data_IF_847422188016
#
_entry.id   IF_847422188016
#
_cell.length_a   1.000
_cell.length_b   1.000
_cell.length_c   1.000
_cell.angle_alpha   90.00
_cell.angle_beta   90.00
_cell.angle_gamma   90.00
#
_symmetry.space_group_name_H-M   'P 1'
#
loop_
_entity.id
_entity.type
_entity.pdbx_description
1 polymer ?
#
# COMPACT_ATOMS: atom_id res chain seq x y z
N UNK A 1 13.91 -13.03 4.02
CA UNK A 1 13.24 -12.93 5.18
C UNK A 1 12.62 -11.29 4.80
N UNK A 2 10.93 -10.94 4.38
CA UNK A 2 10.53 -9.53 4.42
C UNK A 2 10.61 -8.89 5.54
N UNK A 3 10.93 -7.70 6.05
CA UNK A 3 10.75 -7.06 7.56
C UNK A 3 10.01 -5.99 7.08
N UNK A 4 9.38 -5.07 7.75
CA UNK A 4 8.36 -4.24 7.39
C UNK A 4 8.79 -3.22 8.63
N UNK A 5 9.33 -1.63 8.34
CA UNK A 5 9.42 -0.82 9.25
C UNK A 5 8.71 0.23 9.38
N UNK A 6 7.77 0.32 10.37
CA UNK A 6 6.32 1.23 11.01
C UNK A 6 7.57 2.21 11.10
N UNK A 7 6.88 3.42 10.33
CA UNK A 7 7.50 5.03 10.33
C UNK A 7 6.43 5.60 11.60
N UNK A 8 5.28 5.62 11.41
CA UNK A 8 4.64 5.95 12.17
C UNK A 8 3.08 6.80 11.19
N UNK A 9 2.34 7.20 12.30
CA UNK A 9 1.53 7.59 12.17
C UNK A 9 1.06 8.42 11.25
N UNK A 10 0.76 8.92 10.16
CA UNK A 10 0.29 10.00 8.96
C UNK A 10 -0.18 11.13 9.42
N UNK A 11 0.36 12.47 10.14
CA UNK A 11 -0.44 13.86 10.15
C UNK A 11 -1.00 14.51 9.38
N UNK A 12 -2.13 14.85 8.77
CA UNK A 12 -2.61 15.50 7.93
C UNK A 12 -2.13 16.62 7.81
N UNK A 13 -0.97 16.93 6.28
CA UNK A 13 -0.63 18.23 6.06
C UNK A 13 -1.26 19.48 5.34
N UNK A 14 -1.96 20.50 5.72
CA UNK A 14 -2.34 21.44 5.35
C UNK A 14 -2.01 21.87 3.62
N UNK A 15 -1.15 21.07 3.22
CA UNK A 15 -0.71 21.31 1.89
C UNK A 15 -1.53 20.86 0.59
N UNK A 16 -2.36 21.47 -0.28
CA UNK A 16 -2.86 20.47 -0.83
C UNK A 16 -1.32 20.64 -2.09
N UNK A 17 -1.48 19.79 -3.04
CA UNK A 17 -0.88 19.61 -3.68
C UNK A 17 -1.24 20.02 -5.38
N UNK A 18 -1.03 21.07 -5.95
CA UNK A 18 -1.51 21.04 -7.28
C UNK A 18 -1.32 19.79 -8.23
N UNK A 19 -2.54 19.26 -8.60
CA UNK A 19 -3.21 17.96 -9.31
C UNK A 19 -3.23 18.94 -10.35
N UNK A 20 -2.17 18.70 -11.20
CA UNK A 20 -2.11 18.80 -12.55
C UNK A 20 -2.28 17.60 -13.69
N UNK A 21 -3.64 17.55 -14.25
CA UNK A 21 -3.60 16.55 -15.07
C UNK A 21 -3.37 17.06 -16.40
N UNK A 22 -1.82 16.93 -16.96
CA UNK A 22 -1.57 16.96 -18.32
C UNK A 22 -2.29 15.78 -18.86
N UNK A 23 -3.50 15.58 -19.18
CA UNK A 23 -3.77 14.79 -20.39
C UNK A 23 -2.78 14.85 -21.70
N UNK A 24 -2.00 14.11 -21.42
CA UNK A 24 -0.68 14.63 -22.21
C UNK A 24 -0.87 13.52 -23.39
N UNK A 25 -2.08 14.66 -24.53
CA UNK A 25 -1.74 13.66 -25.85
C UNK A 25 -0.71 13.58 -26.51
N UNK A 26 -0.13 12.78 -26.93
CA UNK A 26 1.26 12.44 -28.24
C UNK A 26 0.74 13.64 -29.28
N UNK A 27 0.19 14.51 -29.31
CA UNK A 27 0.17 15.00 -30.16
C UNK A 27 -0.46 16.69 -29.94
N UNK A 28 -0.53 17.69 -30.99
CA UNK A 28 -0.43 19.35 -30.70
C UNK A 28 -1.85 19.27 -29.63
N UNK A 29 -1.39 19.94 -28.26
CA UNK A 29 -2.29 20.62 -27.70
C UNK A 29 -2.92 21.96 -28.33
N UNK A 30 -4.40 22.55 -28.37
CA UNK A 30 -4.93 23.67 -29.20
C UNK A 30 -5.13 24.34 -27.81
N UNK A 31 -4.96 25.69 -28.16
CA UNK A 31 -4.77 26.75 -26.93
C UNK A 31 -6.03 27.12 -26.32
N UNK A 32 -6.94 26.39 -26.12
CA UNK A 32 -8.45 26.33 -25.70
C UNK A 32 -8.52 25.85 -24.18
N UNK A 33 -8.08 25.26 -23.83
CA UNK A 33 -8.30 24.18 -22.25
C UNK A 33 -7.92 24.93 -21.18
N UNK A 34 -8.73 26.19 -21.44
CA UNK A 34 -8.52 27.00 -19.99
C UNK A 34 -8.85 26.28 -18.67
N UNK A 35 -8.06 25.81 -17.81
CA UNK A 35 -8.73 26.16 -16.16
C UNK A 35 -9.95 25.28 -15.77
N UNK A 36 -8.91 24.40 -15.47
CA UNK A 36 -9.89 23.38 -14.51
C UNK A 36 -8.62 23.06 -13.79
N UNK A 37 -8.12 23.85 -12.86
CA UNK A 37 -7.21 23.44 -11.98
C UNK A 37 -7.77 23.24 -10.73
N UNK A 38 -8.43 21.96 -10.86
CA UNK A 38 -8.84 21.34 -8.94
C UNK A 38 -7.88 20.73 -8.35
N UNK A 39 -7.87 21.03 -7.34
CA UNK A 39 -7.05 20.76 -5.99
C UNK A 39 -7.26 19.52 -5.69
N UNK A 40 -5.96 18.91 -5.75
CA UNK A 40 -6.36 17.74 -5.23
C UNK A 40 -5.29 17.48 -3.47
N UNK A 41 -5.94 17.51 -2.28
CA UNK A 41 -5.14 17.26 -1.30
C UNK A 41 -4.97 15.81 -1.54
N UNK A 42 -3.89 15.01 -1.01
CA UNK A 42 -3.49 13.57 -0.75
C UNK A 42 -4.49 13.60 0.51
N UNK A 43 -4.71 14.03 1.36
CA UNK A 43 -5.59 14.07 2.76
C UNK A 43 -6.89 13.56 2.27
N UNK A 44 -7.50 14.17 1.12
CA UNK A 44 -8.64 13.96 0.71
C UNK A 44 -8.72 12.80 -0.07
N UNK A 45 -7.77 12.23 -0.86
CA UNK A 45 -7.89 11.20 -2.13
C UNK A 45 -7.39 9.64 -1.27
N UNK A 46 -7.09 10.39 -0.08
CA UNK A 46 -6.59 8.83 1.26
C UNK A 46 -7.01 8.77 1.96
N UNK A 47 -8.07 10.15 2.39
CA UNK A 47 -8.43 10.22 3.65
C UNK A 47 -7.61 9.97 5.14
N UNK A 48 -6.66 10.64 4.86
CA UNK A 48 -6.26 11.00 5.64
C UNK A 48 -6.21 11.44 7.09
N UNK A 49 -7.29 11.91 6.94
CA UNK A 49 -8.14 12.87 7.80
C UNK A 49 -8.62 11.66 9.24
N UNK A 50 -8.74 10.10 8.66
CA UNK A 50 -8.92 9.52 9.60
C UNK A 50 -6.95 9.48 10.40
N UNK A 51 -6.94 9.55 11.83
CA UNK A 51 -5.97 8.68 12.65
C UNK A 51 -5.34 7.86 12.52
N UNK A 52 -6.12 6.76 11.95
CA UNK A 52 -5.91 5.30 11.61
C UNK A 52 -4.74 4.98 10.70
N UNK A 53 -4.58 5.25 9.59
CA UNK A 53 -3.93 5.57 8.81
C UNK A 53 -2.31 5.85 9.34
N UNK A 54 -1.76 4.64 9.00
CA UNK A 54 -0.14 4.42 9.19
C UNK A 54 0.35 4.07 7.77
N UNK A 55 1.91 4.43 7.98
CA UNK A 55 2.87 4.76 6.89
C UNK A 55 4.37 3.48 7.43
N UNK A 56 4.02 3.08 6.78
CA UNK A 56 5.54 1.69 6.31
C UNK A 56 6.81 1.47 5.68
N UNK A 57 7.70 1.12 5.36
CA UNK A 57 8.77 1.02 4.41
C UNK A 57 8.65 -0.68 4.41
N UNK A 58 8.40 -0.86 3.03
CA UNK A 58 8.32 -2.22 3.10
C UNK A 58 10.23 -2.64 2.59
N UNK A 59 10.46 -3.94 3.10
CA UNK A 59 11.69 -4.22 2.79
C UNK A 59 11.56 -5.79 2.54
N UNK A 60 11.91 -6.04 1.17
CA UNK A 60 11.70 -7.23 0.47
C UNK A 60 10.87 -7.45 -0.67
N UNK A 61 10.77 -8.33 -1.62
CA UNK A 61 10.18 -8.91 -2.85
C UNK A 61 9.33 -9.87 -3.20
N UNK A 62 8.64 -10.10 -1.46
CA UNK A 62 7.49 -11.20 -1.86
C UNK A 62 6.32 -10.38 -2.56
N UNK A 63 6.07 -9.19 -2.83
CA UNK A 63 4.77 -8.34 -3.61
C UNK A 63 5.17 -7.45 -4.60
N UNK A 64 6.56 -8.23 -5.57
CA UNK A 64 6.66 -7.86 -6.62
C UNK A 64 6.08 -7.85 -7.90
N UNK A 65 5.03 -9.15 -7.79
CA UNK A 65 4.18 -9.23 -9.13
C UNK A 65 2.72 -7.81 -9.05
N UNK A 66 2.73 -7.43 -7.59
CA UNK A 66 1.58 -6.52 -7.48
C UNK A 66 2.13 -4.83 -7.88
N UNK A 67 3.50 -5.01 -7.99
CA UNK A 67 4.50 -3.87 -8.41
C UNK A 67 4.71 -2.97 -6.90
N UNK A 68 4.66 -3.91 -5.68
CA UNK A 68 5.40 -3.25 -4.46
C UNK A 68 7.05 -4.02 -4.56
N UNK A 69 7.60 -3.10 -4.31
CA UNK A 69 9.37 -3.10 -4.31
C UNK A 69 9.65 -2.68 -3.08
N UNK A 70 10.70 -3.23 -3.25
CA UNK A 70 11.88 -3.09 -1.45
C UNK A 70 12.18 -1.29 -1.67
N UNK A 71 12.22 -0.97 -0.53
CA UNK A 71 12.10 0.48 -0.15
C UNK A 71 11.16 1.49 -0.65
N UNK A 72 9.95 0.75 -0.88
CA UNK A 72 8.51 1.58 -0.62
C UNK A 72 7.77 1.75 0.34
N UNK A 73 7.26 2.61 0.31
CA UNK A 73 6.30 3.70 1.13
C UNK A 73 4.68 3.02 0.92
N UNK A 74 4.44 2.36 1.95
CA UNK A 74 3.33 1.74 1.82
C UNK A 74 2.33 2.43 3.14
N UNK A 75 0.95 2.68 2.48
CA UNK A 75 -0.18 3.54 3.27
C UNK A 75 -1.08 2.30 3.79
N UNK A 76 -1.43 2.33 5.14
CA UNK A 76 -1.89 1.22 5.66
C UNK A 76 -3.21 1.71 6.51
N UNK A 77 -4.55 0.97 6.74
CA UNK A 77 -5.59 1.47 6.86
C UNK A 77 -5.87 0.52 8.49
N UNK A 78 -5.54 0.95 10.11
CA UNK A 78 -6.02 -0.05 10.94
C UNK A 78 -7.32 -0.83 11.11
N UNK A 79 -8.41 0.70 10.65
CA UNK A 79 -9.51 0.18 11.21
C UNK A 79 -10.72 -0.69 9.77
N UNK A 80 -9.77 -0.90 8.92
CA UNK A 80 -10.34 -1.75 7.69
C UNK A 80 -10.48 -3.30 8.48
N UNK A 81 -10.99 -3.95 8.13
CA UNK A 81 -11.33 -5.89 8.15
C UNK A 81 -10.96 -5.97 7.21
N UNK A 82 -9.61 -6.60 7.18
CA UNK A 82 -9.05 -7.45 5.67
C UNK A 82 -10.17 -8.38 5.28
N UNK A 83 -10.10 -8.35 3.91
CA UNK A 83 -10.65 -9.04 3.09
C UNK A 83 -9.43 -10.30 2.04
N UNK A 84 -10.75 -11.20 1.93
CA UNK A 84 -10.12 -11.62 0.42
C UNK A 84 -9.45 -11.31 -0.32
N UNK A 85 -8.57 -11.56 -0.75
CA UNK A 85 -7.41 -11.02 -1.85
C UNK A 85 -6.88 -9.29 -1.76
N UNK A 86 -7.08 -9.19 -0.62
CA UNK A 86 -5.94 -7.81 0.23
C UNK A 86 -4.81 -7.84 0.57
N UNK A 87 -3.76 -6.82 0.54
CA UNK A 87 -2.83 -6.77 0.96
C UNK A 87 -2.53 -6.35 2.24
N UNK A 88 -2.52 -7.47 3.44
CA UNK A 88 -2.24 -6.93 4.38
C UNK A 88 -0.86 -6.84 5.39
N UNK A 89 -0.23 -6.55 6.72
CA UNK A 89 0.22 -6.16 7.45
C UNK A 89 -0.07 -7.03 8.47
N UNK A 90 0.52 -8.21 8.37
CA UNK A 90 0.57 -9.15 9.57
C UNK A 90 1.58 -9.77 10.58
N UNK A 91 1.40 -9.64 11.60
CA UNK A 91 2.60 -10.36 12.32
C UNK A 91 2.41 -12.48 12.60
N UNK A 92 2.75 -12.93 12.58
CA UNK A 92 2.76 -14.39 12.29
C UNK A 92 4.25 -14.47 13.90
N UNK A 93 3.62 -15.01 14.74
CA UNK A 93 4.08 -15.58 16.06
C UNK A 93 5.22 -14.36 16.47
N UNK A 94 4.82 -13.16 16.26
CA UNK A 94 5.87 -12.02 16.66
C UNK A 94 6.64 -11.53 15.78
N UNK A 95 6.76 -12.06 14.32
CA UNK A 95 7.48 -11.82 13.23
C UNK A 95 6.45 -10.85 11.71
N UNK A 96 6.68 -10.29 11.71
CA UNK A 96 5.80 -8.78 11.22
C UNK A 96 6.23 -8.94 9.24
N UNK A 97 5.47 -9.06 8.65
CA UNK A 97 5.23 -9.48 7.37
C UNK A 97 4.21 -9.24 6.10
N UNK A 98 4.43 -8.20 5.04
CA UNK A 98 3.58 -8.09 4.39
C UNK A 98 3.01 -9.57 3.11
N UNK A 99 1.68 -9.54 3.31
CA UNK A 99 1.34 -10.70 2.53
C UNK A 99 0.01 -10.49 1.62
N UNK A 100 -0.82 -11.15 0.92
CA UNK A 100 -1.92 -10.98 0.50
C UNK A 100 -2.84 -11.92 1.36
N UNK A 101 -3.49 -11.32 1.89
CA UNK A 101 -4.72 -12.30 2.78
C UNK A 101 -5.49 -13.05 2.14
N UNK A 102 -5.85 -14.52 1.99
CA UNK A 102 -6.54 -15.75 1.27
C UNK A 102 -7.17 -16.27 2.63
N UNK A 103 -8.21 -16.73 1.83
CA UNK A 103 -8.74 -18.08 2.71
C UNK A 103 -9.64 -19.22 2.15
N UNK A 104 -8.46 -20.46 2.34
CA UNK A 104 -8.57 -21.40 1.78
C UNK A 104 -9.28 -22.34 2.40
N UNK A 105 -10.56 -23.34 2.18
CA UNK A 105 -11.11 -24.35 2.86
C UNK A 105 -10.96 -23.86 4.59
N UNK A 106 -11.87 -22.80 5.15
CA UNK A 106 -11.81 -22.01 6.25
C UNK A 106 -10.50 -21.98 7.29
N UNK A 107 -9.12 -21.78 6.40
CA UNK A 107 -7.69 -21.66 6.99
C UNK A 107 -7.18 -20.40 6.02
N UNK A 108 -6.71 -19.44 7.08
CA UNK A 108 -6.14 -18.91 6.72
C UNK A 108 -4.53 -18.89 5.94
N UNK A 109 -4.88 -18.58 4.49
CA UNK A 109 -3.14 -18.66 3.65
C UNK A 109 -2.62 -16.97 3.36
N UNK A 110 -1.52 -17.05 3.70
CA UNK A 110 -0.77 -15.60 3.41
C UNK A 110 -0.03 -15.93 2.13
N UNK A 111 -0.25 -15.44 0.65
CA UNK A 111 0.24 -15.41 -0.39
C UNK A 111 0.94 -14.53 -0.43
N UNK A 112 2.17 -14.46 -2.02
CA UNK A 112 2.91 -13.89 -1.81
C UNK A 112 2.73 -13.44 -3.41
N UNK A 113 2.62 -12.26 -4.01
CA UNK A 113 2.61 -11.99 -5.52
C UNK A 113 3.97 -12.69 -6.02
N UNK A 114 4.85 -13.44 -5.81
CA UNK A 114 5.95 -13.72 -6.76
C UNK A 114 6.20 -14.81 -6.16
N UNK A 115 6.70 -15.79 -7.14
CA UNK A 115 6.19 -17.06 -7.31
C UNK A 115 7.58 -18.09 -6.57
N UNK A 116 8.95 -17.01 -6.56
CA UNK A 116 9.76 -17.11 -5.66
C UNK A 116 9.17 -17.84 -3.69
N UNK A 117 8.08 -17.10 -3.80
CA UNK A 117 7.57 -16.68 -2.17
C UNK A 117 6.57 -18.28 -2.09
N UNK A 118 6.42 -19.44 -1.58
CA UNK A 118 5.29 -20.18 -1.89
C UNK A 118 4.69 -19.42 -0.94
N UNK A 119 3.02 -19.66 -0.80
CA UNK A 119 1.69 -19.58 0.52
C UNK A 119 2.26 -20.34 1.77
N UNK A 120 2.02 -19.72 2.75
CA UNK A 120 2.06 -20.02 3.90
C UNK A 120 0.71 -20.10 4.57
N UNK A 121 0.63 -21.43 4.84
CA UNK A 121 -0.61 -21.14 5.22
C UNK A 121 -0.40 -21.13 6.99
N UNK A 122 -1.51 -20.80 7.48
CA UNK A 122 -1.49 -20.51 9.63
C UNK A 122 -2.04 -21.73 9.72
N UNK A 123 -1.07 -22.36 10.73
CA UNK A 123 -1.17 -23.68 11.17
C UNK A 123 -1.89 -23.56 12.59
N UNK A 124 -2.72 -24.59 13.37
CA UNK A 124 -3.60 -24.59 14.29
C UNK A 124 -1.90 -24.48 15.51
N UNK A 125 -2.41 -23.46 16.17
CA UNK A 125 -1.50 -23.61 17.37
C UNK A 125 -0.65 -21.94 16.95
N UNK A 126 -0.30 -21.40 15.25
CA UNK A 126 0.58 -20.36 15.62
C UNK A 126 -0.86 -19.15 15.27
N UNK A 127 0.25 -18.18 16.53
CA UNK A 127 -0.42 -16.57 16.53
C UNK A 127 -0.52 -16.36 15.43
N UNK A 128 -1.19 -15.36 14.44
CA UNK A 128 -1.66 -14.70 13.47
C UNK A 128 -2.82 -13.31 14.11
N UNK A 129 -1.59 -12.20 13.86
CA UNK A 129 -2.27 -10.76 13.99
C UNK A 129 -2.38 -10.39 12.93
N UNK A 130 -3.86 -9.93 12.47
CA UNK A 130 -3.47 -8.49 10.81
C UNK A 130 -3.70 -7.02 12.02
N UNK A 131 -2.31 -6.16 11.56
CA UNK A 131 -2.08 -5.39 12.05
C UNK A 131 -2.92 -4.14 11.46
N UNK A 132 -3.24 -4.38 9.96
CA UNK A 132 -3.92 -3.38 8.97
C UNK A 132 -3.71 -3.84 7.57
N UNK A 133 -4.68 -3.09 6.95
CA UNK A 133 -4.61 -3.37 5.76
C UNK A 133 -4.00 -2.63 4.76
N UNK A 134 -3.48 -2.53 3.70
CA UNK A 134 -2.92 -2.21 2.61
C UNK A 134 -3.55 -1.07 2.03
N UNK A 135 -4.19 0.25 1.42
CA UNK A 135 -5.04 0.92 1.24
C UNK A 135 -4.11 1.87 -0.23
N UNK A 136 -2.53 1.92 -0.35
CA UNK A 136 -2.17 2.46 -1.26
C UNK A 136 -0.41 2.53 -1.24
N UNK A 137 0.14 2.70 -2.18
CA UNK A 137 1.64 2.55 -2.20
C UNK A 137 1.96 4.26 -2.77
N UNK A 138 3.11 4.72 -2.07
CA UNK A 138 3.84 5.59 -2.60
C UNK A 138 5.49 5.62 -2.94
N UNK A 139 5.96 5.51 -3.65
CA UNK A 139 7.07 5.65 -4.27
C UNK A 139 8.14 6.86 -4.90
N UNK A 140 9.06 7.24 -3.99
CA UNK A 140 9.66 8.64 -4.90
C UNK A 140 10.59 7.77 -5.57
N UNK A 141 9.89 8.04 -7.00
CA UNK A 141 11.50 8.35 -8.13
C UNK A 141 11.94 9.48 -8.20
N UNK A 142 13.27 9.47 -7.83
CA UNK A 142 14.01 10.23 -8.20
C UNK A 142 15.15 9.78 -9.63
N UNK A 143 14.80 10.12 -11.19
CA UNK A 143 15.37 9.28 -11.87
C UNK A 143 14.91 8.09 -12.77
N UNK A 144 14.41 8.75 -13.77
CA UNK A 144 13.81 8.07 -15.08
C UNK A 144 15.39 8.12 -15.59
N UNK A 145 15.85 6.70 -15.82
CA UNK A 145 17.26 6.45 -16.55
C UNK A 145 16.99 6.06 -17.91
#
# INVERSE_FOLDING_TARGET
>A
MDSISLLGPVAPSPTAIPFFLPTVPAGFPSPAQDHLEQRISLDELFKLHRPQIYLAQVSGHSLTGLGILDGDLVLIDKALQPRREDVVIACLNGDPLIKIFDIEQQQVVLRSANPAYPPRYVLEGEELHIWGVYIGLCRQGRNCG
#
